data_IF_995955210083
#
_entry.id   IF_995955210083
#
_cell.length_a   1.000
_cell.length_b   1.000
_cell.length_c   1.000
_cell.angle_alpha   90.00
_cell.angle_beta   90.00
_cell.angle_gamma   90.00
#
_symmetry.space_group_name_H-M   'P 1'
#
loop_
_entity.id
_entity.type
_entity.pdbx_description
1 polymer ?
#
# COMPACT_ATOMS: atom_id res chain seq x y z
N UNK A 1 8.96 -8.71 -17.57
CA UNK A 1 8.14 -9.79 -16.40
C UNK A 1 7.88 -9.55 -15.23
N UNK A 2 6.48 -9.75 -15.21
CA UNK A 2 5.54 -9.09 -13.71
C UNK A 2 5.84 -10.14 -12.68
N UNK A 3 6.98 -9.99 -12.21
CA UNK A 3 6.98 -10.41 -10.71
C UNK A 3 7.96 -9.94 -9.72
N UNK A 4 7.31 -9.86 -8.25
CA UNK A 4 7.44 -9.17 -7.25
C UNK A 4 9.41 -9.52 -6.99
N UNK A 5 9.85 -8.16 -6.65
CA UNK A 5 11.19 -8.11 -5.89
C UNK A 5 10.66 -7.64 -4.64
N UNK A 6 11.80 -7.67 -3.81
CA UNK A 6 12.64 -7.07 -3.00
C UNK A 6 13.46 -6.13 -3.83
N UNK A 7 13.44 -4.58 -2.99
CA UNK A 7 14.04 -3.70 -3.69
C UNK A 7 15.00 -2.85 -2.51
N UNK A 8 16.57 -2.68 -2.79
CA UNK A 8 16.87 -2.68 -1.83
C UNK A 8 17.74 -0.86 -2.42
N UNK A 9 18.49 -0.01 -1.09
CA UNK A 9 18.48 0.90 -1.06
C UNK A 9 18.06 2.47 -1.47
N UNK A 10 18.27 2.67 -2.85
CA UNK A 10 16.93 3.24 -3.37
C UNK A 10 16.08 3.28 -4.08
N UNK A 11 16.15 1.37 -4.27
CA UNK A 11 14.99 0.73 -5.18
C UNK A 11 15.73 0.33 -6.13
N UNK A 12 16.62 0.56 -6.58
CA UNK A 12 17.21 -0.08 -7.62
C UNK A 12 18.31 -1.12 -7.67
N UNK A 13 18.45 -1.80 -6.33
CA UNK A 13 19.12 -3.27 -6.51
C UNK A 13 17.65 -4.57 -5.96
N UNK A 14 17.80 -5.13 -6.79
CA UNK A 14 16.65 -6.13 -6.50
C UNK A 14 17.31 -7.75 -6.38
N UNK A 15 16.40 -8.26 -5.54
CA UNK A 15 16.74 -9.71 -5.09
C UNK A 15 15.00 -10.36 -5.48
N UNK A 16 15.14 -11.75 -5.68
CA UNK A 16 14.25 -12.39 -5.90
C UNK A 16 13.30 -12.46 -4.54
N UNK A 17 11.39 -12.51 -4.69
CA UNK A 17 10.94 -12.88 -4.23
C UNK A 17 9.46 -13.69 -4.30
N UNK A 18 9.66 -14.88 -3.68
CA UNK A 18 8.96 -15.79 -3.74
C UNK A 18 7.11 -15.40 -3.02
N UNK A 19 6.30 -14.67 -3.99
CA UNK A 19 5.44 -13.97 -3.34
C UNK A 19 4.15 -14.03 -4.38
N UNK A 20 3.78 -14.83 -4.29
CA UNK A 20 2.43 -14.96 -5.22
C UNK A 20 0.84 -14.34 -4.94
N UNK A 21 1.01 -13.25 -5.32
CA UNK A 21 -0.93 -12.69 -5.53
C UNK A 21 -1.82 -13.39 -6.76
N UNK A 22 -1.12 -14.14 -7.28
CA UNK A 22 -2.06 -14.16 -8.14
C UNK A 22 -3.96 -14.56 -7.98
N UNK A 23 -4.63 -13.86 -8.75
CA UNK A 23 -6.32 -14.09 -8.30
C UNK A 23 -6.31 -13.06 -7.04
N UNK A 24 -5.83 -12.73 -6.40
CA UNK A 24 -5.57 -11.57 -5.63
C UNK A 24 -6.25 -10.37 -6.07
N UNK A 25 -8.00 -10.47 -5.65
CA UNK A 25 -8.68 -8.94 -5.69
C UNK A 25 -8.25 -7.60 -5.42
N UNK A 26 -7.79 -6.43 -6.15
CA UNK A 26 -7.25 -5.38 -5.10
C UNK A 26 -7.91 -4.01 -5.93
N UNK A 27 -8.07 -3.08 -5.37
CA UNK A 27 -8.87 -1.82 -5.39
C UNK A 27 -7.66 -0.81 -5.06
N UNK A 28 -7.53 0.20 -6.35
CA UNK A 28 -6.27 1.42 -5.72
C UNK A 28 -7.40 2.57 -6.09
N UNK A 29 -6.85 3.56 -4.96
CA UNK A 29 -7.69 5.20 -4.90
C UNK A 29 -6.36 5.73 -5.17
N UNK A 30 -7.05 6.39 -6.09
CA UNK A 30 -5.86 7.88 -6.27
C UNK A 30 -6.70 9.08 -6.09
N UNK A 31 -6.16 10.05 -5.01
CA UNK A 31 -7.58 11.01 -4.22
C UNK A 31 -7.25 12.50 -5.39
N UNK A 32 -6.71 12.16 -6.83
CA UNK A 32 -6.27 13.60 -7.20
C UNK A 32 -5.03 14.50 -6.42
N UNK A 33 -4.37 13.90 -5.65
CA UNK A 33 -3.89 14.52 -4.66
C UNK A 33 -1.93 15.04 -5.00
N UNK A 34 -1.26 16.04 -5.13
CA UNK A 34 0.07 15.76 -5.85
C UNK A 34 0.58 16.19 -4.67
N UNK A 35 1.39 14.92 -4.50
CA UNK A 35 3.04 14.87 -3.45
C UNK A 35 3.68 14.54 -4.40
N UNK A 36 4.70 15.74 -4.17
CA UNK A 36 6.22 15.23 -5.34
C UNK A 36 6.75 14.60 -4.48
N UNK A 37 7.70 13.65 -5.26
CA UNK A 37 8.87 12.73 -4.04
C UNK A 37 9.74 13.33 -3.41
N UNK A 38 10.17 14.27 -3.22
CA UNK A 38 10.84 15.54 -2.83
C UNK A 38 10.74 15.82 -1.63
N UNK A 39 8.97 16.30 -1.61
CA UNK A 39 8.44 16.95 -0.46
C UNK A 39 8.16 15.19 0.48
N UNK A 40 7.63 14.30 -0.41
CA UNK A 40 6.91 13.17 0.76
C UNK A 40 8.89 12.56 1.46
N UNK A 41 9.83 12.55 1.00
CA UNK A 41 11.12 12.17 1.41
C UNK A 41 11.57 13.55 2.46
N UNK A 42 11.47 14.56 2.11
CA UNK A 42 11.78 15.54 3.17
C UNK A 42 11.15 15.51 4.76
N UNK A 43 9.85 14.87 4.14
CA UNK A 43 9.04 14.48 5.67
C UNK A 43 9.57 13.18 6.59
N UNK A 44 10.26 12.41 5.60
CA UNK A 44 10.23 11.10 6.29
C UNK A 44 11.56 11.15 7.00
N UNK A 45 11.97 10.04 8.25
CA UNK A 45 13.02 10.07 8.90
C UNK A 45 13.28 8.63 8.69
N UNK A 46 14.48 8.84 8.18
CA UNK A 46 15.35 7.53 8.21
C UNK A 46 15.38 6.84 9.76
N UNK A 47 14.82 5.62 9.51
CA UNK A 47 14.98 4.79 11.10
C UNK A 47 14.79 3.09 10.42
N UNK A 48 15.56 2.25 11.18
CA UNK A 48 15.71 0.95 11.05
C UNK A 48 14.54 0.25 11.12
N UNK A 49 14.16 -0.29 10.09
CA UNK A 49 12.66 -1.03 9.76
C UNK A 49 12.29 -2.00 11.28
N UNK A 50 11.23 -1.98 12.01
CA UNK A 50 10.08 -2.39 12.66
C UNK A 50 10.71 -3.69 12.27
N UNK A 51 9.75 -4.48 11.34
CA UNK A 51 10.13 -5.65 11.48
C UNK A 51 11.23 -5.98 9.99
N UNK A 52 11.41 -7.33 10.05
CA UNK A 52 12.60 -7.60 8.58
C UNK A 52 11.00 -8.12 7.25
N UNK A 53 11.34 -6.87 6.45
CA UNK A 53 10.04 -6.89 5.64
C UNK A 53 10.14 -8.02 4.38
N UNK A 54 11.14 -9.01 4.85
CA UNK A 54 11.50 -10.42 3.95
C UNK A 54 10.40 -11.22 4.59
N UNK A 55 10.99 -11.32 6.02
CA UNK A 55 10.52 -11.99 7.36
C UNK A 55 8.88 -11.93 7.21
N UNK A 56 8.28 -10.70 6.88
CA UNK A 56 7.10 -9.98 7.12
C UNK A 56 5.78 -10.72 5.97
N UNK A 57 6.84 -10.63 5.05
CA UNK A 57 6.07 -11.05 3.67
C UNK A 57 5.97 -12.54 3.25
N UNK A 58 6.89 -13.17 3.72
CA UNK A 58 6.47 -14.81 3.93
C UNK A 58 5.49 -15.20 4.96
N UNK A 59 5.40 -14.66 5.63
CA UNK A 59 4.03 -15.36 6.93
C UNK A 59 2.46 -14.88 6.19
N UNK A 60 1.28 -15.29 6.79
CA UNK A 60 -0.07 -14.93 6.04
C UNK A 60 0.02 -13.60 6.01
N UNK A 61 -1.05 -13.07 4.66
CA UNK A 61 -1.64 -11.43 4.63
C UNK A 61 -1.98 -10.96 5.77
N UNK A 62 -2.73 -11.91 6.52
CA UNK A 62 -3.45 -10.87 7.42
C UNK A 62 -2.46 -10.03 8.70
N UNK A 63 -1.44 -10.76 8.90
CA UNK A 63 -0.33 -10.41 9.84
C UNK A 63 0.57 -9.14 9.34
N UNK A 64 0.32 -8.56 8.07
CA UNK A 64 0.47 -7.75 7.02
C UNK A 64 0.72 -6.31 7.78
N UNK A 65 -0.66 -6.59 8.14
CA UNK A 65 -1.62 -5.40 8.82
C UNK A 65 -0.29 -4.66 10.15
N UNK A 66 0.00 -5.77 10.76
CA UNK A 66 1.47 -4.93 12.16
C UNK A 66 2.46 -5.50 11.02
N UNK A 67 3.17 -5.98 10.76
CA UNK A 67 3.98 -6.27 10.39
C UNK A 67 4.69 -5.73 8.74
N UNK A 68 3.72 -5.25 7.97
CA UNK A 68 4.22 -4.29 6.57
C UNK A 68 4.07 -3.25 6.75
N UNK A 69 4.81 -2.18 7.20
CA UNK A 69 4.77 -0.76 7.07
C UNK A 69 4.97 -0.17 5.93
N UNK A 70 4.32 1.44 5.41
CA UNK A 70 5.31 2.55 4.76
C UNK A 70 5.81 3.57 5.51
N UNK A 71 6.65 3.88 5.84
CA UNK A 71 7.34 4.80 6.52
C UNK A 71 6.69 6.40 5.81
N UNK A 72 6.50 6.53 4.88
CA UNK A 72 5.54 7.26 4.17
C UNK A 72 3.93 7.87 5.02
N UNK A 73 3.65 6.76 5.21
CA UNK A 73 2.14 7.09 5.56
C UNK A 73 2.25 7.58 6.95
N UNK A 74 3.10 7.69 7.89
CA UNK A 74 3.36 7.92 9.67
C UNK A 74 3.52 9.36 9.15
N UNK A 75 4.64 9.59 8.25
CA UNK A 75 5.22 11.37 7.77
C UNK A 75 3.78 11.79 6.77
N UNK A 76 3.37 11.34 6.44
CA UNK A 76 1.95 12.30 5.28
C UNK A 76 0.85 12.14 5.94
N UNK A 77 0.52 11.48 6.85
CA UNK A 77 -1.13 11.34 7.06
C UNK A 77 -1.11 12.44 8.06
N UNK A 78 0.03 12.86 8.98
CA UNK A 78 -0.37 14.41 9.29
C UNK A 78 -0.73 15.60 8.57
N UNK A 79 -0.24 15.74 7.22
CA UNK A 79 -0.16 16.78 6.38
C UNK A 79 -1.51 16.68 5.45
N UNK A 80 -1.79 15.49 4.89
CA UNK A 80 -2.86 15.02 4.09
C UNK A 80 -3.76 13.44 4.89
N UNK A 81 -4.48 13.81 5.94
CA UNK A 81 -5.48 13.43 6.69
C UNK A 81 -6.14 12.15 5.36
N UNK A 82 -6.66 12.49 4.54
CA UNK A 82 -7.21 11.38 3.23
C UNK A 82 -6.73 10.57 3.08
N UNK A 83 -5.39 10.49 3.02
CA UNK A 83 -4.68 9.10 2.91
C UNK A 83 -4.92 8.14 4.10
N UNK A 84 -4.81 8.74 5.30
CA UNK A 84 -5.31 7.78 6.60
C UNK A 84 -6.87 7.12 6.44
N UNK A 85 -7.44 7.97 6.38
CA UNK A 85 -8.88 8.00 5.52
C UNK A 85 -9.83 6.93 5.03
N UNK A 86 -9.08 6.97 3.92
CA UNK A 86 -9.12 5.89 2.63
C UNK A 86 -8.22 4.95 2.60
N UNK A 87 -7.05 4.57 3.38
CA UNK A 87 -6.81 3.25 4.21
C UNK A 87 -7.54 2.18 5.12
N UNK A 88 -7.97 3.47 6.21
CA UNK A 88 -8.68 2.60 7.15
C UNK A 88 -10.53 2.44 6.03
N UNK A 89 -11.02 3.02 5.39
CA UNK A 89 -11.87 2.93 4.69
C UNK A 89 -12.26 2.06 4.04
N UNK A 90 -10.87 1.39 3.19
CA UNK A 90 -10.20 -0.10 2.88
C UNK A 90 -10.26 -1.05 3.73
N UNK A 91 -9.38 -0.70 5.44
CA UNK A 91 -9.91 -1.71 5.97
C UNK A 91 -11.14 -2.08 6.75
N UNK A 92 -12.01 -1.00 6.95
CA UNK A 92 -13.24 -0.96 6.70
C UNK A 92 -14.12 -1.85 6.25
N UNK A 93 -13.83 -1.81 4.97
CA UNK A 93 -14.67 -2.66 3.84
C UNK A 93 -14.27 -4.07 3.25
N UNK A 94 -13.08 -4.39 4.04
CA UNK A 94 -13.05 -5.71 4.39
C UNK A 94 -11.49 -5.95 3.51
N UNK A 95 -10.55 -4.98 3.54
CA UNK A 95 -9.20 -5.42 2.73
C UNK A 95 -8.63 -5.80 4.09
N UNK A 96 -7.72 -7.31 3.64
CA UNK A 96 -6.74 -8.44 4.18
C UNK A 96 -5.75 -7.27 4.23
N UNK A 97 -5.03 -6.51 3.55
CA UNK A 97 -4.19 -5.48 3.48
C UNK A 97 -4.31 -3.98 2.76
N UNK A 98 -3.64 -3.08 3.39
CA UNK A 98 -4.19 -1.31 2.57
C UNK A 98 -2.93 -0.75 2.84
N UNK A 99 -2.30 0.05 2.11
CA UNK A 99 -1.40 0.70 2.05
C UNK A 99 -1.25 1.69 0.84
N UNK A 100 -0.46 2.90 1.41
CA UNK A 100 0.22 3.89 0.28
C UNK A 100 1.19 3.01 -0.79
N UNK A 101 0.46 3.56 -1.63
CA UNK A 101 1.99 3.30 -2.82
C UNK A 101 2.67 4.14 -3.00
N UNK A 102 4.44 3.67 -2.53
CA UNK A 102 5.27 4.30 -2.46
C UNK A 102 5.10 5.71 -1.77
N UNK A 103 5.73 6.89 -2.40
CA UNK A 103 5.65 8.21 -1.71
C UNK A 103 3.87 8.94 -1.80
N UNK A 104 3.09 8.23 -2.53
CA UNK A 104 1.82 8.18 -2.48
C UNK A 104 1.79 9.28 -3.66
N UNK A 105 0.40 9.32 -4.10
CA UNK A 105 -0.92 9.58 -3.16
C UNK A 105 -2.03 8.91 -3.27
N UNK A 106 -1.40 7.36 -4.25
CA UNK A 106 -2.65 6.60 -4.74
C UNK A 106 -2.23 5.64 -3.05
N UNK A 107 -3.28 5.10 -2.86
CA UNK A 107 -3.74 4.11 -1.73
C UNK A 107 -4.76 2.68 -1.96
N UNK A 108 -4.31 1.40 -1.97
CA UNK A 108 -4.28 0.43 -2.56
C UNK A 108 -5.02 -0.56 -1.36
N UNK A 109 -5.63 -1.49 -1.17
CA UNK A 109 -6.22 -2.51 -0.54
C UNK A 109 -6.32 -3.88 -1.70
N UNK A 110 -5.86 -5.27 -0.34
CA UNK A 110 -5.91 -5.79 -1.08
C UNK A 110 -6.70 -7.01 -0.37
N UNK A 111 -7.99 -7.80 -0.95
CA UNK A 111 -8.73 -8.29 -0.32
C UNK A 111 -8.52 -10.41 -1.07
N UNK A 112 -8.58 -10.74 -0.11
CA UNK A 112 -8.42 -12.40 -0.37
C UNK A 112 -9.53 -12.54 0.11
N UNK A 113 -10.02 -14.11 -0.60
CA UNK A 113 -11.40 -14.95 -0.99
C UNK A 113 -12.60 -14.20 -1.31
N UNK A 114 -11.97 -12.81 -1.96
CA UNK A 114 -13.14 -11.92 -3.11
C UNK A 114 -13.39 -12.55 -4.25
N UNK A 115 -14.11 -12.14 -5.28
CA UNK A 115 -14.43 -12.29 -6.41
C UNK A 115 -14.33 -11.04 -6.93
N UNK A 116 -15.11 -9.85 -6.17
CA UNK A 116 -14.41 -8.33 -6.59
C UNK A 116 -14.72 -7.55 -5.45
N UNK A 117 -13.97 -6.39 -5.66
CA UNK A 117 -13.60 -5.21 -4.82
C UNK A 117 -15.12 -4.67 -3.93
N UNK A 118 -15.11 -4.44 -2.47
CA UNK A 118 -16.24 -3.71 -2.51
C UNK A 118 -16.30 -2.26 -3.07
N UNK A 119 -17.81 -1.76 -2.93
CA UNK A 119 -18.16 -0.52 -3.00
C UNK A 119 -17.34 0.42 -1.95
N UNK A 120 -17.08 1.14 -2.25
CA UNK A 120 -16.82 2.27 -1.20
C UNK A 120 -17.62 3.94 -1.32
N UNK A 121 -18.26 4.52 -0.63
CA UNK A 121 -18.71 5.95 -0.66
C UNK A 121 -17.28 7.03 -1.33
N UNK A 122 -16.72 6.91 -2.24
CA UNK A 122 -15.93 7.70 -2.08
C UNK A 122 -16.63 8.90 -3.49
N UNK A 123 -15.26 9.83 -3.58
CA UNK A 123 -15.59 11.25 -4.15
C UNK A 123 -15.69 10.78 -4.97
N UNK A 124 -16.57 11.39 -6.32
CA UNK A 124 -16.65 11.32 -7.73
C UNK A 124 -15.56 11.68 -8.47
N UNK A 125 -14.50 13.18 -7.59
CA UNK A 125 -13.15 13.08 -8.00
C UNK A 125 -12.38 12.17 -7.91
N UNK A 126 -12.13 11.16 -7.52
CA UNK A 126 -11.19 10.17 -7.31
C UNK A 126 -11.21 9.21 -8.47
N UNK A 127 -9.93 8.78 -8.86
CA UNK A 127 -9.62 8.11 -9.87
C UNK A 127 -9.47 6.68 -8.85
N UNK A 128 -10.27 5.62 -9.63
CA UNK A 128 -10.54 4.06 -8.78
C UNK A 128 -10.15 3.30 -9.96
N UNK A 129 -9.50 2.17 -9.69
CA UNK A 129 -9.39 0.85 -10.17
C UNK A 129 -9.34 -0.29 -9.86
N UNK A 130 -10.33 -1.53 -9.90
CA UNK A 130 -10.20 -2.07 -9.43
C UNK A 130 -9.78 -3.59 -10.44
N UNK A 131 -9.52 -4.90 -9.84
CA UNK A 131 -9.04 -5.80 -10.75
C UNK A 131 -8.43 -6.67 -10.17
N UNK A 132 -7.92 -8.07 -10.86
CA UNK A 132 -7.57 -8.84 -10.30
C UNK A 132 -5.66 -9.15 -10.20
N UNK A 133 -4.98 -9.52 -9.67
CA UNK A 133 -3.76 -9.78 -9.72
C UNK A 133 -3.39 -11.29 -10.52
#
# INVERSE_FOLDING_TARGET
>A
RNQPVLAYEKGDVFQPLDLNLRGMVCKVIYPGLHISTAEAYSRVQARPPRHDLRQSLAQPMETWRETVSNDFEDALTPHYPVLGELKQALYAAGATYASLSGSGSAVYGLFAGRELPPALPLSAEYRVWDGVL
#
